data_IF_446238209073
#
_entry.id   IF_446238209073
#
_cell.length_a   1.000
_cell.length_b   1.000
_cell.length_c   1.000
_cell.angle_alpha   90.00
_cell.angle_beta   90.00
_cell.angle_gamma   90.00
#
_symmetry.space_group_name_H-M   'P 1'
#
loop_
_entity.id
_entity.type
_entity.pdbx_description
1 polymer ?
#
# COMPACT_ATOMS: atom_id res chain seq x y z
N UNK A 1 7.93 -3.49 25.64
CA UNK A 1 7.24 -3.29 24.37
C UNK A 1 6.57 -1.74 24.01
N UNK A 2 7.48 -1.49 23.52
CA UNK A 2 7.17 -0.23 23.10
C UNK A 2 6.47 0.62 21.86
N UNK A 3 6.02 -0.57 20.80
CA UNK A 3 5.34 -0.36 19.34
C UNK A 3 4.27 -1.07 18.98
N UNK A 4 3.74 -1.14 19.76
CA UNK A 4 2.24 -2.26 20.07
C UNK A 4 1.29 -1.59 19.52
N UNK A 5 0.79 0.01 20.14
CA UNK A 5 -0.08 0.87 20.13
C UNK A 5 0.00 1.64 18.74
N UNK A 6 1.27 2.12 18.29
CA UNK A 6 1.43 2.44 17.05
C UNK A 6 1.71 1.75 15.69
N UNK A 7 2.02 0.56 16.21
CA UNK A 7 1.97 -0.92 14.91
C UNK A 7 0.09 -1.20 14.51
N UNK A 8 -0.66 -1.31 15.81
CA UNK A 8 -2.59 -0.92 15.85
C UNK A 8 -3.32 0.31 15.13
N UNK A 9 -2.51 1.11 15.54
CA UNK A 9 -2.49 2.51 14.78
C UNK A 9 -3.11 2.25 13.08
N UNK A 10 -1.49 1.96 12.86
CA UNK A 10 -1.05 1.82 11.27
C UNK A 10 -2.41 0.81 10.77
N UNK A 11 -2.35 -0.05 11.42
CA UNK A 11 -2.99 -1.44 11.05
C UNK A 11 -4.63 -0.56 10.75
N UNK A 12 -5.06 -0.07 12.00
CA UNK A 12 -6.72 0.62 12.01
C UNK A 12 -6.72 1.56 10.33
N UNK A 13 -5.86 2.30 10.45
CA UNK A 13 -5.90 3.55 9.42
C UNK A 13 -5.72 2.83 8.00
N UNK A 14 -4.45 1.56 7.58
CA UNK A 14 -4.62 1.25 6.59
C UNK A 14 -6.11 0.69 5.84
N UNK A 15 -6.65 -0.55 6.97
CA UNK A 15 -7.65 -1.05 6.72
C UNK A 15 -8.82 -0.46 6.17
N UNK A 16 -9.29 0.78 6.96
CA UNK A 16 -10.40 1.61 6.79
C UNK A 16 -9.87 2.34 5.80
N UNK A 17 -8.35 3.08 4.88
CA UNK A 17 -8.28 3.14 3.20
C UNK A 17 -8.35 2.61 2.67
N UNK A 18 -8.10 1.25 2.97
CA UNK A 18 -8.93 0.22 1.93
C UNK A 18 -10.63 -0.39 1.80
N UNK A 19 -11.18 0.17 2.92
CA UNK A 19 -12.63 0.34 2.61
C UNK A 19 -13.61 1.47 1.84
N UNK A 20 -12.29 2.44 2.22
CA UNK A 20 -12.87 3.88 1.63
C UNK A 20 -12.42 3.79 -0.06
N UNK A 21 -11.17 2.62 -0.33
CA UNK A 21 -10.43 2.97 -1.63
C UNK A 21 -11.55 2.02 -2.91
N UNK A 22 -12.07 1.00 -1.99
CA UNK A 22 -12.93 0.06 -2.19
C UNK A 22 -13.42 0.15 -4.09
N UNK A 23 -13.83 1.34 -4.05
CA UNK A 23 -14.43 1.66 -5.79
C UNK A 23 -13.84 1.95 -6.19
N UNK A 24 -12.08 2.01 -5.91
CA UNK A 24 -11.03 2.43 -7.15
C UNK A 24 -10.07 1.10 -7.79
N UNK A 25 -9.22 1.65 -8.45
CA UNK A 25 -8.22 0.69 -8.73
C UNK A 25 -7.02 0.89 -7.82
N UNK A 26 -7.14 1.00 -6.67
CA UNK A 26 -6.41 1.22 -5.91
C UNK A 26 -6.22 -0.33 -4.86
N UNK A 27 -5.63 -0.71 -4.60
CA UNK A 27 -5.17 -1.39 -3.70
C UNK A 27 -4.17 -1.46 -2.26
N UNK A 28 -4.95 -1.37 -0.99
CA UNK A 28 -4.25 -0.92 0.06
C UNK A 28 -3.94 -2.67 1.09
N UNK A 29 -3.18 -3.01 1.25
CA UNK A 29 -2.43 -4.23 1.64
C UNK A 29 -1.73 -4.00 3.31
N UNK A 30 -1.29 -4.48 4.20
CA UNK A 30 -0.48 -4.14 5.16
C UNK A 30 0.73 -5.73 5.39
N UNK A 31 1.52 -5.50 5.16
CA UNK A 31 2.48 -6.47 4.79
C UNK A 31 3.48 -6.11 6.24
N UNK A 32 3.15 -7.83 7.31
CA UNK A 32 4.34 -7.94 8.27
C UNK A 32 5.47 -8.95 8.38
N UNK A 33 7.07 -8.35 7.79
CA UNK A 33 7.83 -9.16 7.57
C UNK A 33 8.33 -10.39 8.57
N UNK A 34 7.67 -10.44 10.06
CA UNK A 34 8.13 -11.17 10.62
C UNK A 34 9.37 -10.29 11.47
N UNK A 35 9.47 -11.54 12.38
CA UNK A 35 10.52 -11.32 13.53
C UNK A 35 12.03 -11.19 12.62
N UNK A 36 12.88 -10.20 11.76
CA UNK A 36 13.43 -9.78 11.11
C UNK A 36 14.55 -9.21 11.89
N UNK A 37 15.88 -9.50 11.88
CA UNK A 37 17.16 -8.90 12.18
C UNK A 37 17.32 -7.79 11.90
N UNK A 38 17.32 -6.73 12.57
CA UNK A 38 17.39 -5.31 12.26
C UNK A 38 18.10 -4.80 13.66
N UNK A 39 18.86 -3.90 13.12
CA UNK A 39 19.71 -3.05 14.54
C UNK A 39 18.99 -2.52 15.58
N UNK A 40 17.34 -2.29 15.43
CA UNK A 40 16.67 -2.26 16.44
C UNK A 40 16.42 -3.22 17.41
N UNK A 41 16.21 -3.94 17.17
CA UNK A 41 16.80 -5.31 18.29
C UNK A 41 17.90 -5.57 18.96
N UNK A 42 18.96 -4.90 18.82
CA UNK A 42 20.19 -4.88 18.87
C UNK A 42 20.49 -4.29 19.86
N UNK A 43 20.09 -2.92 19.60
CA UNK A 43 19.56 -1.37 20.38
C UNK A 43 18.73 -1.60 21.92
N UNK A 44 17.80 -2.79 22.16
CA UNK A 44 16.70 -2.83 23.01
C UNK A 44 17.72 -3.98 23.73
N UNK A 45 19.24 -5.03 23.18
CA UNK A 45 19.29 -5.95 23.81
C UNK A 45 20.84 -5.79 24.94
N UNK A 46 21.16 -4.14 24.96
CA UNK A 46 22.55 -3.77 25.49
C UNK A 46 21.64 -3.24 27.06
N UNK A 47 20.29 -3.72 27.37
CA UNK A 47 20.26 -3.59 28.77
C UNK A 47 19.93 -4.33 29.48
N UNK A 48 20.56 -5.77 29.32
CA UNK A 48 20.62 -6.84 30.43
C UNK A 48 22.05 -7.56 30.31
N UNK A 49 22.10 -7.76 31.99
CA UNK A 49 23.20 -8.01 32.40
C UNK A 49 24.12 -9.34 31.65
N UNK A 50 25.39 -9.03 31.80
CA UNK A 50 26.75 -10.51 31.48
C UNK A 50 25.76 -11.25 30.99
N UNK A 51 25.49 -12.14 32.08
CA UNK A 51 24.76 -13.63 31.87
C UNK A 51 23.69 -13.80 31.54
N UNK A 52 22.73 -13.11 31.42
CA UNK A 52 21.33 -13.06 30.10
C UNK A 52 21.90 -13.01 29.17
N UNK A 53 22.96 -12.18 28.60
CA UNK A 53 23.61 -12.50 27.09
C UNK A 53 23.60 -13.86 26.42
N UNK A 54 24.32 -14.79 27.61
CA UNK A 54 24.62 -15.94 27.21
C UNK A 54 23.64 -17.07 26.96
N UNK A 55 22.61 -16.79 28.14
CA UNK A 55 21.47 -17.68 28.01
C UNK A 55 20.57 -17.69 26.83
N UNK A 56 20.19 -16.04 26.83
CA UNK A 56 19.42 -15.30 25.39
C UNK A 56 20.10 -15.69 24.15
N UNK A 57 21.53 -16.07 24.18
CA UNK A 57 22.13 -16.14 22.64
C UNK A 57 21.68 -17.83 22.47
N UNK A 58 22.40 -18.80 23.73
CA UNK A 58 21.94 -20.00 23.39
C UNK A 58 20.28 -20.10 23.21
N UNK A 59 19.64 -19.81 23.67
CA UNK A 59 17.95 -20.04 23.90
C UNK A 59 17.61 -19.47 22.23
N UNK A 60 18.28 -17.64 21.76
CA UNK A 60 17.75 -17.40 20.82
C UNK A 60 18.37 -17.76 19.35
N UNK A 61 19.67 -18.55 19.56
CA UNK A 61 19.65 -19.63 18.25
C UNK A 61 18.88 -20.81 18.20
N UNK A 62 18.38 -21.30 19.55
CA UNK A 62 17.47 -22.70 18.76
C UNK A 62 16.16 -22.41 19.02
N UNK A 63 15.49 -20.97 19.68
CA UNK A 63 14.10 -21.10 19.23
C UNK A 63 13.99 -20.12 18.73
N UNK A 64 14.44 -18.91 18.28
CA UNK A 64 14.20 -17.77 17.12
C UNK A 64 14.57 -17.56 15.65
N UNK A 65 14.53 -18.54 14.95
CA UNK A 65 14.67 -18.46 13.52
C UNK A 65 14.14 -16.97 12.62
N UNK A 66 15.31 -15.82 13.47
CA UNK A 66 14.99 -14.92 12.72
C UNK A 66 14.90 -15.14 11.17
N UNK A 67 14.01 -13.90 10.73
CA UNK A 67 14.09 -14.42 9.35
C UNK A 67 15.61 -13.05 8.99
N UNK A 68 15.83 -13.61 7.73
CA UNK A 68 16.98 -12.64 7.07
C UNK A 68 16.47 -11.30 6.34
N UNK A 69 17.12 -10.26 6.16
CA UNK A 69 16.55 -9.16 5.59
C UNK A 69 15.95 -9.14 4.30
N UNK A 70 16.45 -10.22 3.40
CA UNK A 70 16.38 -10.66 2.28
C UNK A 70 14.43 -11.40 2.05
N UNK A 71 14.82 -12.25 2.83
CA UNK A 71 13.24 -13.07 3.08
C UNK A 71 11.91 -12.06 3.72
N UNK A 72 12.45 -10.97 4.28
CA UNK A 72 11.32 -9.96 4.94
C UNK A 72 11.13 -9.04 3.50
N UNK A 73 12.19 -8.64 2.33
CA UNK A 73 11.94 -7.62 1.64
C UNK A 73 11.00 -9.12 0.34
N UNK A 74 11.33 -10.09 0.12
CA UNK A 74 10.69 -10.93 -0.83
C UNK A 74 9.14 -10.83 -0.27
N UNK A 75 8.54 -10.92 1.00
CA UNK A 75 7.09 -11.00 1.21
C UNK A 75 6.48 -9.15 1.03
N UNK A 76 7.18 -8.28 0.96
CA UNK A 76 6.70 -7.14 0.78
C UNK A 76 6.67 -6.84 -0.83
N UNK A 77 7.52 -7.66 -1.63
CA UNK A 77 7.71 -7.54 -3.03
C UNK A 77 6.39 -8.83 -3.57
N UNK A 78 6.30 -9.58 -2.78
CA UNK A 78 5.43 -10.73 -2.90
C UNK A 78 4.05 -9.58 -3.20
N UNK A 79 3.86 -9.20 -2.00
CA UNK A 79 2.38 -8.44 -1.84
C UNK A 79 2.50 -7.04 -2.53
N UNK A 80 3.05 -6.43 -2.94
CA UNK A 80 3.85 -4.93 -4.04
C UNK A 80 3.17 -5.42 -5.15
N UNK A 81 3.55 -6.54 -5.92
CA UNK A 81 4.28 -6.43 -7.40
C UNK A 81 3.65 -7.66 -8.06
N UNK A 82 2.99 -9.03 -7.17
CA UNK A 82 2.18 -10.29 -7.77
C UNK A 82 1.03 -10.10 -8.37
N UNK A 83 0.90 -10.65 -9.60
CA UNK A 83 -0.44 -10.44 -10.38
C UNK A 83 -1.97 -10.98 -9.85
N UNK A 84 -1.48 -12.00 -8.63
CA UNK A 84 -2.87 -12.69 -8.12
C UNK A 84 -3.27 -11.77 -7.16
N UNK A 85 -2.39 -10.74 -6.45
CA UNK A 85 -3.16 -9.52 -5.95
C UNK A 85 -3.27 -8.49 -6.17
N UNK A 86 -3.85 -8.71 -7.41
CA UNK A 86 -3.88 -7.44 -8.31
C UNK A 86 -5.67 -6.82 -7.98
N UNK A 87 -6.33 -8.06 -7.42
CA UNK A 87 -7.56 -6.98 -6.80
C UNK A 87 -7.90 -7.81 -5.64
N UNK A 88 -6.74 -7.90 -4.41
CA UNK A 88 -6.85 -8.20 -3.01
C UNK A 88 -6.77 -7.10 -2.35
N UNK A 89 -7.78 -6.49 -1.88
CA UNK A 89 -7.62 -5.10 -0.65
C UNK A 89 -7.84 -5.34 0.55
N UNK A 90 -7.46 -4.93 1.22
CA UNK A 90 -7.37 -5.04 3.08
C UNK A 90 -7.52 -5.82 3.28
N UNK A 91 -6.05 -6.75 2.95
CA UNK A 91 -5.68 -8.02 3.67
C UNK A 91 -4.53 -7.74 4.67
N UNK A 92 -4.00 -8.55 5.46
CA UNK A 92 -3.11 -8.39 6.27
C UNK A 92 -2.18 -10.13 5.96
N UNK A 93 -0.79 -9.48 5.43
CA UNK A 93 -0.15 -10.32 5.05
C UNK A 93 0.93 -10.55 6.39
N UNK A 94 1.72 -11.64 7.29
CA UNK A 94 2.54 -11.97 8.28
C UNK A 94 3.17 -12.89 7.11
N UNK A 95 4.59 -12.24 6.26
CA UNK A 95 5.66 -13.00 5.62
C UNK A 95 4.72 -13.47 4.23
N UNK A 96 4.62 -14.60 4.12
CA UNK A 96 4.00 -14.85 2.49
C UNK A 96 2.47 -14.92 3.25
N UNK A 97 2.01 -15.58 4.34
CA UNK A 97 0.56 -15.79 4.42
C UNK A 97 -0.43 -15.00 4.66
N UNK A 98 -1.46 -14.97 4.30
CA UNK A 98 -2.63 -13.81 4.54
C UNK A 98 -2.62 -14.78 5.68
N UNK A 99 -2.96 -13.38 6.99
CA UNK A 99 -3.65 -13.90 8.15
C UNK A 99 -4.88 -13.28 8.72
N UNK A 100 -5.89 -13.55 9.42
CA UNK A 100 -7.14 -12.85 9.69
C UNK A 100 -6.81 -10.92 10.12
N UNK A 101 -7.29 -10.46 10.57
CA UNK A 101 -7.45 -9.48 11.23
C UNK A 101 -7.87 -9.30 12.59
N UNK A 102 -6.72 -8.83 13.99
CA UNK A 102 -7.51 -9.11 14.79
C UNK A 102 -9.13 -8.12 15.40
N UNK A 103 -9.50 -8.75 16.12
CA UNK A 103 -10.93 -8.43 16.47
C UNK A 103 -11.12 -6.78 16.39
N UNK A 104 -9.87 -5.95 16.85
CA UNK A 104 -9.60 -4.30 17.58
C UNK A 104 -9.89 -3.87 16.10
N UNK A 105 -8.91 -4.41 15.45
CA UNK A 105 -9.14 -3.66 13.51
C UNK A 105 -9.95 -3.99 12.61
N UNK A 106 -10.87 -4.83 13.11
CA UNK A 106 -12.29 -5.09 12.92
C UNK A 106 -13.32 -4.41 12.83
N UNK A 107 -13.15 -3.82 14.55
CA UNK A 107 -14.21 -2.83 14.94
C UNK A 107 -14.15 -1.48 14.00
N UNK A 108 -15.24 -0.92 13.67
CA UNK A 108 -15.59 -0.05 12.74
C UNK A 108 -15.55 1.15 13.75
N UNK A 109 -16.10 1.38 15.05
CA UNK A 109 -15.65 2.40 15.60
C UNK A 109 -14.69 2.72 15.93
N UNK A 110 -13.57 2.14 16.56
CA UNK A 110 -12.07 2.20 16.55
C UNK A 110 -11.52 2.54 15.39
N UNK A 111 -11.63 2.10 14.01
CA UNK A 111 -11.10 2.48 13.24
C UNK A 111 -11.52 4.00 12.77
N UNK A 112 -13.31 3.89 12.55
CA UNK A 112 -13.01 5.73 12.25
C UNK A 112 -12.71 6.41 13.48
N UNK A 113 -13.03 6.32 14.73
CA UNK A 113 -12.07 7.12 15.96
C UNK A 113 -10.40 7.27 15.13
N UNK A 114 -9.81 6.46 15.44
CA UNK A 114 -8.57 6.41 14.64
C UNK A 114 -8.35 7.83 13.20
N UNK A 115 -9.16 7.09 12.13
CA UNK A 115 -9.33 8.12 11.05
C UNK A 115 -9.44 9.19 11.23
N UNK A 116 -10.73 9.52 12.57
CA UNK A 116 -10.81 10.94 11.92
C UNK A 116 -9.66 11.71 13.12
N UNK A 117 -9.50 11.05 14.38
CA UNK A 117 -8.17 12.15 14.67
C UNK A 117 -7.36 12.50 13.86
N UNK A 118 -6.56 10.88 13.00
CA UNK A 118 -5.31 11.40 12.63
C UNK A 118 -5.71 12.74 11.70
N UNK A 119 -6.84 12.55 11.07
CA UNK A 119 -7.34 13.39 10.10
C UNK A 119 -7.12 14.75 10.38
N UNK A 120 -7.71 15.18 11.54
CA UNK A 120 -7.38 16.32 11.97
C UNK A 120 -5.82 16.99 12.70
N UNK A 121 -5.32 15.86 13.02
CA UNK A 121 -4.02 16.22 12.97
C UNK A 121 -2.82 16.51 12.33
N UNK A 122 -3.37 15.75 11.24
CA UNK A 122 -2.72 15.79 9.88
C UNK A 122 -3.04 17.05 9.22
N UNK A 123 -3.95 17.70 9.38
CA UNK A 123 -4.77 18.57 8.55
C UNK A 123 -5.04 18.16 6.93
N UNK A 124 -5.47 16.76 6.91
CA UNK A 124 -5.18 16.36 5.55
C UNK A 124 -6.24 17.28 4.62
N UNK A 125 -7.19 17.17 5.30
CA UNK A 125 -8.75 18.45 4.15
C UNK A 125 -7.46 19.84 3.69
N UNK A 126 -7.21 20.40 4.24
CA UNK A 126 -6.16 21.78 4.24
C UNK A 126 -5.10 21.10 3.39
N UNK A 127 -3.90 20.52 3.49
CA UNK A 127 -3.10 19.50 2.39
C UNK A 127 -3.99 19.80 0.67
N UNK A 128 -5.14 18.60 0.65
CA UNK A 128 -5.47 18.36 -0.15
C UNK A 128 -6.25 19.83 -1.24
N UNK A 129 -6.75 20.76 -0.27
CA UNK A 129 -7.13 21.84 -0.64
C UNK A 129 -5.81 22.79 -1.78
N UNK A 130 -4.79 22.79 -0.66
CA UNK A 130 -4.10 23.12 -1.59
C UNK A 130 -2.90 22.67 -2.38
N UNK A 131 -2.82 21.35 -2.40
CA UNK A 131 -2.53 20.42 -3.53
C UNK A 131 -3.60 20.98 -4.95
N UNK A 132 -4.62 20.80 -4.31
CA UNK A 132 -5.80 20.90 -5.47
C UNK A 132 -5.62 22.15 -6.27
N UNK A 133 -5.41 23.76 -5.65
CA UNK A 133 -4.98 24.91 -6.19
C UNK A 133 -3.81 24.47 -6.94
N UNK A 134 -2.80 23.90 -6.39
CA UNK A 134 -1.45 24.28 -7.40
C UNK A 134 -1.11 23.14 -8.02
N UNK A 135 -2.69 22.25 -8.49
CA UNK A 135 -2.36 21.71 -9.68
C UNK A 135 -3.43 22.63 -10.42
N UNK A 136 -3.99 23.07 -10.27
CA UNK A 136 -5.38 23.82 -11.35
C UNK A 136 -4.19 25.08 -11.76
N UNK A 137 -3.66 25.63 -11.15
CA UNK A 137 -2.18 26.49 -11.02
C UNK A 137 -1.27 26.20 -11.92
N UNK A 138 -0.59 25.03 -11.94
CA UNK A 138 0.33 24.58 -12.49
C UNK A 138 0.02 24.00 -13.61
N UNK A 139 -1.21 23.51 -14.31
CA UNK A 139 -1.89 22.79 -15.17
C UNK A 139 -2.05 24.39 -16.28
N UNK A 140 -1.27 24.51 -17.63
CA UNK A 140 -1.77 25.58 -18.35
C UNK A 140 -3.15 25.20 -18.87
N UNK A 141 -3.92 26.07 -18.49
CA UNK A 141 -5.37 25.64 -19.64
C UNK A 141 -5.42 26.03 -21.20
N UNK A 142 -4.30 26.49 -21.48
CA UNK A 142 -3.75 26.42 -22.86
C UNK A 142 -3.71 24.67 -23.64
N UNK A 143 -3.07 23.98 -22.63
CA UNK A 143 -2.84 22.41 -22.87
C UNK A 143 -3.83 21.46 -23.05
N UNK A 144 -4.77 21.65 -21.55
CA UNK A 144 -6.18 21.48 -21.86
C UNK A 144 -6.92 21.50 -23.06
N UNK A 145 -7.24 22.68 -23.58
CA UNK A 145 -7.78 23.45 -24.56
C UNK A 145 -7.74 23.30 -25.94
N UNK A 146 -6.10 23.03 -25.92
CA UNK A 146 -5.35 22.22 -27.14
C UNK A 146 -5.72 20.75 -27.47
N UNK A 147 -5.55 19.67 -26.42
CA UNK A 147 -5.94 18.45 -26.58
C UNK A 147 -7.05 17.96 -26.51
N UNK A 148 -7.94 19.16 -25.78
CA UNK A 148 -9.52 19.11 -26.12
C UNK A 148 -9.57 18.71 -27.82
N UNK A 149 -9.38 20.12 -28.18
CA UNK A 149 -9.41 20.38 -29.53
C UNK A 149 -8.56 19.30 -30.23
N UNK A 150 -7.31 18.83 -30.38
CA UNK A 150 -7.08 17.79 -30.55
C UNK A 150 -7.43 16.51 -30.59
N UNK A 151 -8.01 15.82 -29.66
CA UNK A 151 -9.30 14.86 -29.30
C UNK A 151 -9.98 14.88 -30.40
N UNK A 152 -11.18 15.85 -30.58
CA UNK A 152 -11.99 16.56 -30.78
C UNK A 152 -11.52 16.50 -32.55
N UNK A 153 -10.47 16.55 -32.86
CA UNK A 153 -9.87 16.33 -34.32
C UNK A 153 -9.96 15.63 -34.99
N UNK A 154 -9.56 14.58 -33.67
CA UNK A 154 -8.75 13.01 -34.34
C UNK A 154 -10.02 12.19 -34.75
N UNK A 155 -11.32 12.37 -33.52
CA UNK A 155 -12.68 12.14 -33.50
C UNK A 155 -13.12 12.11 -34.71
N UNK A 156 -13.65 13.22 -35.29
CA UNK A 156 -14.23 14.29 -36.08
C UNK A 156 -13.26 13.56 -37.68
N UNK A 157 -12.08 12.88 -37.49
CA UNK A 157 -11.11 12.24 -38.38
C UNK A 157 -11.65 10.87 -38.34
N UNK A 158 -11.73 9.94 -37.37
CA UNK A 158 -12.09 8.98 -37.62
C UNK A 158 -13.97 8.88 -37.90
N UNK A 159 -14.45 9.32 -37.55
CA UNK A 159 -15.66 9.22 -38.25
C UNK A 159 -16.28 9.69 -40.05
N UNK A 160 -14.90 9.83 -40.61
CA UNK A 160 -15.03 9.86 -42.32
C UNK A 160 -14.25 8.51 -42.47
N UNK A 161 -13.53 7.91 -42.01
CA UNK A 161 -13.03 6.44 -42.43
C UNK A 161 -13.22 5.53 -41.82
N UNK A 162 -15.01 4.81 -41.97
CA UNK A 162 -15.50 4.09 -41.35
C UNK A 162 -16.44 3.47 -42.90
N UNK A 163 -15.74 3.07 -43.86
CA UNK A 163 -15.96 2.43 -45.07
C UNK A 163 -15.08 2.09 -46.08
N UNK A 164 -14.32 0.90 -45.41
CA UNK A 164 -13.13 -0.01 -46.41
C UNK A 164 -12.87 -1.45 -45.45
N UNK A 165 -13.08 -2.13 -45.74
CA UNK A 165 -13.48 -3.54 -45.64
C UNK A 165 -11.90 -4.09 -45.00
N UNK A 166 -11.77 -4.22 -43.66
CA UNK A 166 -10.51 -5.04 -42.83
C UNK A 166 -10.73 -6.45 -43.39
N UNK A 167 -11.43 -7.08 -43.75
CA UNK A 167 -11.65 -8.67 -43.75
C UNK A 167 -11.09 -9.42 -45.46
N UNK A 168 -9.69 -8.26 -46.05
CA UNK A 168 -9.82 -9.04 -46.88
C UNK A 168 -7.94 -9.88 -46.64
N UNK A 169 -7.50 -9.64 -45.32
CA UNK A 169 -6.15 -9.96 -45.23
C UNK A 169 -5.81 -11.49 -44.55
N UNK A 170 -7.01 -11.90 -44.24
CA UNK A 170 -6.97 -13.68 -43.59
C UNK A 170 -7.28 -14.60 -44.19
N UNK A 171 -7.15 -14.96 -45.83
CA UNK A 171 -6.85 -15.51 -46.91
C UNK A 171 -6.11 -16.13 -47.26
N UNK A 172 -4.89 -15.75 -46.51
CA UNK A 172 -3.39 -16.21 -47.10
C UNK A 172 -2.34 -16.22 -46.14
N UNK A 173 -3.03 -16.91 -45.26
CA UNK A 173 -2.11 -17.78 -44.18
C UNK A 173 -2.48 -18.82 -43.11
#
# INVERSE_FOLDING_TARGET
MVNKQSKLAQALVAKELADRLADTQITVNVVSPGLVQTKLQRELGHQSFFLSRWIVSLTGFLFMRKQSPEQAVRSILYVAADPSLDRVSGKFFKSLDEVPWNATVLDDKERLKMWLTSEKWTRLQEQIRQTKSTIEHSVPTQELLKNDKAVDKVTAASDHVSSSSWWGWLKLW
#
